data_IF_323877955302
#
_entry.id   IF_323877955302
#
_cell.length_a   1.000
_cell.length_b   1.000
_cell.length_c   1.000
_cell.angle_alpha   90.00
_cell.angle_beta   90.00
_cell.angle_gamma   90.00
#
_symmetry.space_group_name_H-M   'P 1'
#
loop_
_entity.id
_entity.type
_entity.pdbx_description
1 polymer ?
#
# COMPACT_ATOMS: atom_id res chain seq x y z
N UNK A 1 3.81 5.78 44.02
CA UNK A 1 3.53 7.34 44.51
C UNK A 1 3.90 8.32 43.24
N UNK A 2 3.03 8.46 42.16
CA UNK A 2 2.75 9.49 41.38
C UNK A 2 3.54 10.81 40.93
N UNK A 3 4.66 10.59 40.66
CA UNK A 3 5.65 12.02 40.82
C UNK A 3 5.93 12.11 39.50
N UNK A 4 5.41 12.97 38.61
CA UNK A 4 6.25 13.29 37.33
C UNK A 4 7.49 14.33 37.67
N UNK A 5 8.49 13.43 37.43
CA UNK A 5 9.81 14.28 37.89
C UNK A 5 10.32 15.37 36.55
N UNK A 6 10.04 16.10 37.29
CA UNK A 6 10.98 17.52 35.88
C UNK A 6 12.00 17.34 35.68
N UNK A 7 12.69 16.51 36.25
CA UNK A 7 14.40 15.50 35.71
C UNK A 7 14.18 14.63 35.23
N UNK A 8 13.32 13.94 34.51
CA UNK A 8 13.70 12.73 33.65
C UNK A 8 13.61 13.17 32.58
N UNK A 9 15.44 13.01 32.36
CA UNK A 9 15.76 13.64 31.15
C UNK A 9 15.83 12.67 29.91
N UNK A 10 14.86 11.23 29.77
CA UNK A 10 14.46 10.27 28.58
C UNK A 10 14.17 8.94 29.47
N UNK A 11 13.33 8.48 28.43
CA UNK A 11 12.69 7.21 28.67
C UNK A 11 13.57 5.88 28.47
N UNK A 12 14.78 6.72 27.52
CA UNK A 12 15.79 6.15 26.81
C UNK A 12 17.15 5.58 27.25
N UNK A 13 17.27 4.42 27.78
CA UNK A 13 18.75 4.46 28.43
C UNK A 13 20.01 4.42 27.50
N UNK A 14 20.75 5.18 27.96
CA UNK A 14 21.69 5.59 27.20
C UNK A 14 22.31 4.06 26.80
N UNK A 15 23.60 4.17 25.43
CA UNK A 15 24.30 2.93 25.19
C UNK A 15 25.48 3.58 24.79
N UNK A 16 26.87 3.26 25.23
CA UNK A 16 27.72 3.92 25.17
C UNK A 16 28.48 3.32 23.63
N UNK A 17 28.15 2.13 23.67
CA UNK A 17 28.73 1.27 22.59
C UNK A 17 28.06 0.92 21.24
N UNK A 18 26.91 2.80 20.93
CA UNK A 18 26.62 2.87 19.54
C UNK A 18 28.01 3.03 18.85
N UNK A 19 27.57 2.61 17.48
CA UNK A 19 28.38 2.85 16.28
C UNK A 19 26.96 3.14 15.39
N UNK A 20 28.00 3.51 14.10
CA UNK A 20 27.61 4.19 12.88
C UNK A 20 27.01 2.52 12.07
N UNK A 21 25.76 2.44 11.63
CA UNK A 21 24.76 1.47 10.88
C UNK A 21 25.76 1.73 9.59
N UNK A 22 26.37 0.55 8.94
CA UNK A 22 27.26 -0.05 7.74
C UNK A 22 26.40 -0.34 6.69
N UNK A 23 26.60 0.11 5.66
CA UNK A 23 26.31 -0.41 4.47
C UNK A 23 27.33 -1.09 3.80
N UNK A 24 27.54 -2.62 3.07
CA UNK A 24 28.16 -2.72 2.37
C UNK A 24 27.78 -3.39 1.03
N UNK A 25 27.75 -2.38 -0.31
CA UNK A 25 27.56 -2.54 -1.31
C UNK A 25 28.47 -3.73 -1.91
N UNK A 26 27.69 -4.82 -2.57
CA UNK A 26 28.31 -4.97 -3.81
C UNK A 26 27.67 -4.85 -5.26
N UNK A 27 28.26 -4.46 -6.32
CA UNK A 27 27.67 -4.34 -7.86
C UNK A 27 28.60 -5.07 -8.36
N UNK A 28 28.01 -5.35 -9.68
CA UNK A 28 28.40 -6.19 -11.23
C UNK A 28 27.28 -5.59 -11.88
N UNK A 29 27.96 -4.39 -12.66
CA UNK A 29 27.36 -3.66 -14.01
C UNK A 29 27.86 -4.43 -15.74
N UNK A 30 27.20 -4.49 -16.48
CA UNK A 30 27.36 -4.69 -17.54
C UNK A 30 26.71 -3.23 -18.99
N UNK A 31 27.70 -2.95 -19.02
CA UNK A 31 27.21 -1.97 -20.35
C UNK A 31 27.51 -2.18 -21.66
N UNK A 32 26.70 -2.01 -22.73
CA UNK A 32 26.76 -2.00 -23.36
C UNK A 32 25.93 -1.20 -24.64
N UNK A 33 26.98 -0.72 -25.91
CA UNK A 33 26.37 0.01 -27.10
C UNK A 33 26.41 -0.74 -28.60
N UNK A 34 25.64 -0.67 -28.91
CA UNK A 34 25.47 -1.86 -30.51
C UNK A 34 24.83 -0.79 -31.41
N UNK A 35 25.29 -1.13 -32.44
CA UNK A 35 24.47 -0.93 -33.82
C UNK A 35 24.79 0.67 -34.11
N UNK A 36 25.93 1.53 -33.72
CA UNK A 36 26.13 2.89 -33.36
C UNK A 36 25.69 3.56 -32.83
N UNK A 37 25.15 2.83 -31.55
CA UNK A 37 24.63 3.39 -30.24
C UNK A 37 23.06 3.79 -30.57
N UNK A 38 22.42 2.39 -31.56
CA UNK A 38 20.97 2.36 -32.06
C UNK A 38 19.99 1.91 -30.81
N UNK A 39 21.16 1.07 -30.11
CA UNK A 39 20.58 0.49 -28.89
C UNK A 39 21.59 0.16 -27.97
N UNK A 40 21.51 1.05 -26.74
CA UNK A 40 22.23 1.13 -25.62
C UNK A 40 21.72 0.81 -24.07
N UNK A 41 22.19 0.26 -23.16
CA UNK A 41 21.97 0.18 -22.25
C UNK A 41 22.85 -0.20 -21.06
N UNK A 42 22.15 -0.72 -19.65
CA UNK A 42 23.14 -1.32 -18.50
C UNK A 42 22.67 -2.56 -18.27
N UNK A 43 23.14 -3.58 -17.54
CA UNK A 43 22.25 -4.46 -16.45
C UNK A 43 23.56 -4.57 -15.51
N UNK A 44 23.09 -4.25 -14.41
CA UNK A 44 23.09 -3.97 -12.96
C UNK A 44 22.48 -5.11 -11.91
N UNK A 45 23.99 -5.97 -11.15
CA UNK A 45 23.07 -6.36 -10.30
C UNK A 45 23.93 -6.23 -8.98
N UNK A 46 23.06 -6.18 -7.86
CA UNK A 46 23.45 -5.58 -6.43
C UNK A 46 23.01 -6.20 -5.44
N UNK A 47 23.82 -6.05 -4.20
CA UNK A 47 23.68 -6.50 -3.30
C UNK A 47 24.32 -5.73 -2.32
N UNK A 48 22.69 -5.46 -1.46
CA UNK A 48 23.46 -4.48 -0.07
C UNK A 48 22.93 -4.51 1.11
N UNK A 49 24.21 -4.70 2.00
CA UNK A 49 23.89 -5.73 3.30
C UNK A 49 24.42 -4.67 4.52
N UNK A 50 23.39 -3.92 4.89
CA UNK A 50 23.13 -3.18 6.23
C UNK A 50 23.40 -3.74 7.33
N UNK A 51 24.55 -3.32 7.76
CA UNK A 51 25.41 -4.51 9.20
C UNK A 51 24.69 -3.26 10.43
N UNK A 52 24.78 -3.57 11.47
CA UNK A 52 24.70 -2.75 12.74
C UNK A 52 23.60 -1.58 13.12
N UNK A 53 22.39 -1.95 12.26
CA UNK A 53 21.21 -1.33 12.93
C UNK A 53 20.60 -1.34 13.87
N UNK A 54 20.51 0.11 14.07
CA UNK A 54 19.79 0.87 15.45
C UNK A 54 18.47 0.48 15.56
N UNK A 55 18.12 -0.15 16.58
CA UNK A 55 16.96 -0.71 16.54
C UNK A 55 16.51 -0.22 18.11
N UNK A 56 15.32 0.47 18.47
CA UNK A 56 15.13 0.53 19.58
C UNK A 56 14.50 0.01 20.63
N UNK A 57 15.14 -0.71 21.60
CA UNK A 57 14.62 -2.00 22.31
C UNK A 57 14.64 -1.76 23.76
N UNK A 58 13.15 -2.69 23.59
CA UNK A 58 12.60 -2.81 25.54
C UNK A 58 13.88 -3.25 25.96
N UNK A 59 14.08 -2.38 27.25
CA UNK A 59 15.13 -2.92 28.83
C UNK A 59 14.35 -3.07 29.78
N UNK A 60 14.46 -4.37 30.55
CA UNK A 60 14.10 -4.64 31.77
C UNK A 60 14.65 -3.66 32.80
N UNK A 61 14.08 -3.29 33.82
CA UNK A 61 14.23 -2.29 34.73
C UNK A 61 13.44 -1.12 35.27
N UNK A 62 13.73 -0.41 36.61
CA UNK A 62 13.17 0.78 37.25
C UNK A 62 13.86 2.01 36.71
N UNK A 63 13.11 2.61 35.59
CA UNK A 63 13.62 3.93 35.30
C UNK A 63 13.92 4.33 33.89
N UNK A 64 13.71 3.04 33.25
CA UNK A 64 13.79 3.06 31.58
C UNK A 64 12.74 2.32 30.85
N UNK A 65 12.18 2.79 29.49
CA UNK A 65 11.53 2.14 28.39
C UNK A 65 12.32 1.19 27.90
N UNK A 66 13.02 1.76 27.29
CA UNK A 66 14.35 1.56 25.82
C UNK A 66 15.75 1.81 25.48
N UNK A 67 16.34 0.97 25.01
CA UNK A 67 17.37 1.24 24.55
C UNK A 67 17.66 0.89 23.62
N UNK A 68 18.62 2.21 22.69
CA UNK A 68 18.80 1.79 21.44
C UNK A 68 20.51 0.85 21.39
N UNK A 69 20.03 0.18 20.24
CA UNK A 69 21.36 -0.78 20.32
C UNK A 69 21.50 -1.21 18.82
N UNK A 70 22.90 -1.65 18.32
CA UNK A 70 22.87 -1.76 17.16
C UNK A 70 22.85 -3.58 16.47
N UNK A 71 21.87 -3.87 16.55
CA UNK A 71 21.82 -5.18 16.86
C UNK A 71 21.11 -5.95 15.35
N UNK A 72 20.69 -5.33 14.77
CA UNK A 72 20.20 -5.72 12.91
C UNK A 72 20.73 -5.75 12.19
N UNK A 73 20.59 -6.52 10.74
CA UNK A 73 20.84 -6.82 9.38
C UNK A 73 19.98 -6.69 9.06
N UNK A 74 20.36 -5.92 7.49
CA UNK A 74 18.85 -6.16 6.28
C UNK A 74 19.80 -6.56 5.07
N UNK A 75 19.17 -7.01 4.50
CA UNK A 75 19.77 -7.18 2.56
C UNK A 75 18.38 -6.88 1.92
N UNK A 76 19.59 -5.69 0.77
CA UNK A 76 18.58 -5.74 -0.86
C UNK A 76 19.59 -6.08 -1.53
N UNK A 77 19.11 -6.96 -2.52
CA UNK A 77 19.62 -7.74 -3.30
C UNK A 77 18.50 -7.24 -4.99
N UNK A 78 18.91 -7.08 -5.76
CA UNK A 78 18.12 -6.80 -6.76
C UNK A 78 19.36 -6.91 -8.87
N UNK A 79 18.05 -7.00 -9.77
CA UNK A 79 18.81 -6.36 -10.68
C UNK A 79 18.45 -5.40 -11.34
N UNK A 80 18.86 -4.08 -11.92
CA UNK A 80 18.22 -3.34 -12.69
C UNK A 80 18.64 -3.50 -14.36
N UNK A 81 17.61 -3.52 -15.08
CA UNK A 81 18.23 -3.26 -16.34
C UNK A 81 17.53 -1.80 -16.86
N UNK A 82 18.62 -1.19 -17.91
CA UNK A 82 17.96 -0.30 -18.38
C UNK A 82 18.59 -0.39 -20.08
N UNK A 83 17.01 0.43 -21.09
CA UNK A 83 17.47 -0.10 -22.48
C UNK A 83 17.15 1.59 -23.04
N UNK A 84 18.06 1.71 -24.25
CA UNK A 84 17.75 3.31 -24.95
C UNK A 84 17.75 2.31 -26.25
N UNK A 85 16.18 2.70 -27.22
CA UNK A 85 16.85 2.63 -28.41
C UNK A 85 15.87 3.57 -29.41
N UNK A 86 16.99 4.05 -30.52
CA UNK A 86 16.91 4.85 -31.52
C UNK A 86 16.25 3.85 -32.19
N UNK A 87 15.09 4.01 -32.67
CA UNK A 87 14.43 3.13 -33.46
C UNK A 87 14.19 3.57 -34.76
N UNK A 88 13.95 5.14 -34.95
CA UNK A 88 14.36 5.91 -36.66
C UNK A 88 15.00 7.69 -36.00
N UNK A 89 16.24 8.17 -37.01
CA UNK A 89 16.82 8.92 -36.37
C UNK A 89 17.37 8.87 -37.87
N UNK A 90 16.67 10.25 -38.59
CA UNK A 90 16.55 10.85 -39.82
C UNK A 90 16.83 12.79 -39.36
N UNK A 91 17.27 13.56 -40.73
CA UNK A 91 16.98 15.07 -39.91
C UNK A 91 15.68 15.00 -39.19
N UNK A 92 14.60 15.26 -40.27
CA UNK A 92 13.62 15.52 -39.78
C UNK A 92 12.13 14.88 -39.04
N UNK A 93 12.85 13.58 -38.84
CA UNK A 93 11.96 12.76 -37.84
C UNK A 93 12.60 11.53 -36.92
N UNK A 94 12.36 11.87 -35.64
CA UNK A 94 12.69 11.04 -35.06
C UNK A 94 12.14 9.52 -33.67
N UNK A 95 12.60 8.56 -33.79
CA UNK A 95 11.91 7.50 -32.62
C UNK A 95 12.39 7.37 -31.69
N UNK A 96 12.59 7.65 -30.39
CA UNK A 96 13.22 7.08 -29.33
C UNK A 96 12.37 6.59 -28.30
N UNK A 97 12.94 5.38 -27.65
CA UNK A 97 11.96 4.40 -26.52
C UNK A 97 13.29 4.20 -25.66
N UNK A 98 12.97 4.83 -24.41
CA UNK A 98 13.83 4.52 -23.11
C UNK A 98 13.18 3.62 -22.26
N UNK A 99 13.80 2.62 -21.41
CA UNK A 99 13.01 1.97 -20.86
C UNK A 99 13.90 1.36 -19.40
N UNK A 100 13.16 1.46 -18.23
CA UNK A 100 13.62 0.77 -17.33
C UNK A 100 13.28 0.06 -16.26
N UNK A 101 13.72 -1.32 -16.13
CA UNK A 101 13.20 -1.76 -14.73
C UNK A 101 13.77 -3.04 -14.05
N UNK A 102 13.41 -2.46 -12.51
CA UNK A 102 14.05 -2.71 -11.20
C UNK A 102 13.53 -3.92 -10.59
N UNK A 103 14.30 -4.69 -10.35
CA UNK A 103 13.91 -6.12 -9.41
C UNK A 103 14.59 -5.91 -8.45
N UNK A 104 13.36 -5.94 -6.57
CA UNK A 104 14.51 -5.45 -5.55
C UNK A 104 13.94 -6.15 -4.73
N UNK A 105 14.42 -7.05 -3.89
CA UNK A 105 14.55 -8.05 -3.10
C UNK A 105 14.60 -8.06 -1.82
N UNK A 106 13.98 -7.17 -0.71
CA UNK A 106 14.67 -7.02 0.45
C UNK A 106 14.38 -7.91 1.53
N UNK A 107 15.21 -8.36 2.67
CA UNK A 107 15.16 -9.53 3.57
C UNK A 107 15.94 -8.92 4.47
N UNK A 108 15.26 -9.42 5.89
CA UNK A 108 15.74 -9.58 7.36
C UNK A 108 16.66 -10.33 7.74
N UNK A 109 17.91 -10.25 7.98
CA UNK A 109 18.90 -11.22 8.00
C UNK A 109 19.04 -11.45 9.83
N UNK A 110 18.81 -10.57 10.17
CA UNK A 110 18.91 -10.92 11.75
C UNK A 110 18.28 -9.36 12.41
N UNK A 111 17.36 -9.51 13.51
CA UNK A 111 17.21 -8.57 14.52
C UNK A 111 17.69 -9.02 16.28
N UNK A 112 19.32 -9.53 15.88
CA UNK A 112 19.83 -10.12 16.95
C UNK A 112 19.14 -10.86 17.93
N UNK A 113 18.23 -10.69 19.32
CA UNK A 113 18.26 -11.62 20.23
C UNK A 113 16.72 -11.78 19.93
N UNK A 114 16.26 -11.24 19.04
CA UNK A 114 14.79 -11.19 18.43
C UNK A 114 14.48 -12.05 17.38
N UNK A 115 13.86 -12.96 17.04
CA UNK A 115 13.09 -13.57 15.89
C UNK A 115 12.20 -12.55 15.36
N UNK A 116 11.64 -11.95 15.85
CA UNK A 116 10.35 -10.95 15.53
C UNK A 116 9.78 -10.11 16.06
N UNK A 117 9.01 -9.35 15.55
CA UNK A 117 8.16 -8.14 16.40
C UNK A 117 7.51 -7.67 15.87
N UNK A 118 5.94 -7.00 16.23
CA UNK A 118 5.08 -6.38 15.63
C UNK A 118 5.07 -4.80 15.82
N UNK A 119 4.33 -4.30 14.77
CA UNK A 119 4.04 -3.04 14.26
C UNK A 119 2.89 -2.87 14.07
N UNK A 120 2.61 -1.51 14.93
CA UNK A 120 1.15 -0.51 14.77
C UNK A 120 1.27 0.54 13.93
N UNK A 121 0.21 0.55 12.85
CA UNK A 121 0.16 1.94 11.98
C UNK A 121 -0.24 3.02 13.05
N UNK A 122 -1.10 2.34 14.03
CA UNK A 122 -2.10 3.64 14.54
C UNK A 122 -3.12 4.72 13.89
N UNK A 123 -3.57 4.07 13.02
CA UNK A 123 -4.19 5.01 11.78
C UNK A 123 -5.74 4.38 12.66
N UNK A 124 -5.92 3.36 13.63
CA UNK A 124 -6.84 3.06 14.53
C UNK A 124 -7.17 3.09 15.61
N UNK A 125 -5.94 4.15 16.18
CA UNK A 125 -5.81 4.15 17.52
C UNK A 125 -4.91 2.58 18.05
N UNK A 126 -5.72 2.06 19.14
CA UNK A 126 -5.22 0.97 19.26
C UNK A 126 -6.25 -0.26 19.14
N UNK A 127 -7.15 -0.13 18.45
CA UNK A 127 -8.35 -0.90 17.86
C UNK A 127 -7.57 -2.13 16.91
N UNK A 128 -6.65 -1.90 15.98
CA UNK A 128 -6.35 -3.62 15.80
C UNK A 128 -5.25 -3.85 16.07
N UNK A 129 -4.18 -3.35 16.66
CA UNK A 129 -2.82 -3.61 17.56
C UNK A 129 -2.07 -3.72 16.30
N UNK A 130 -1.43 -4.71 16.69
CA UNK A 130 -0.19 -5.11 15.12
C UNK A 130 -1.06 -5.18 13.63
N UNK A 131 -0.82 -4.33 12.99
CA UNK A 131 -1.03 -4.42 11.72
C UNK A 131 -0.01 -4.71 10.55
N UNK A 132 1.60 -4.55 10.77
CA UNK A 132 2.14 -5.12 10.33
C UNK A 132 3.46 -6.11 11.23
N UNK A 133 4.14 -7.04 10.15
CA UNK A 133 4.69 -7.70 11.51
C UNK A 133 5.97 -7.86 10.46
N UNK A 134 7.15 -7.66 11.68
CA UNK A 134 8.62 -8.16 11.40
C UNK A 134 9.31 -9.42 11.43
N UNK A 135 10.20 -9.87 10.57
CA UNK A 135 10.19 -11.43 10.91
C UNK A 135 12.01 -11.89 10.07
N UNK A 136 12.87 -12.40 10.62
CA UNK A 136 14.16 -12.56 10.79
C UNK A 136 13.94 -14.05 9.59
N UNK A 137 14.15 -13.72 7.88
CA UNK A 137 14.07 -14.21 6.94
C UNK A 137 13.09 -13.58 5.48
N UNK A 138 12.39 -12.59 5.97
CA UNK A 138 11.39 -12.10 5.18
C UNK A 138 11.61 -10.83 5.16
N UNK A 139 10.84 -10.07 4.13
CA UNK A 139 10.64 -8.91 3.92
C UNK A 139 10.30 -7.59 4.91
N UNK A 140 10.91 -6.36 4.91
CA UNK A 140 10.08 -5.36 5.76
C UNK A 140 8.59 -5.89 4.84
N UNK A 141 7.57 -4.83 5.68
CA UNK A 141 6.04 -4.72 5.38
C UNK A 141 5.72 -5.59 4.80
N UNK A 142 5.49 -6.49 5.94
CA UNK A 142 4.00 -7.25 5.94
C UNK A 142 2.95 -7.44 6.65
N UNK A 143 2.31 -7.01 5.95
CA UNK A 143 0.63 -6.38 6.56
C UNK A 143 0.44 -8.00 6.85
N UNK A 144 -0.01 -7.85 8.26
CA UNK A 144 -0.51 -8.65 9.50
C UNK A 144 -1.90 -8.65 10.30
N UNK A 145 -2.65 -9.77 9.86
CA UNK A 145 -4.46 -9.36 10.01
C UNK A 145 -4.70 -10.99 10.01
N UNK A 146 -6.13 -10.94 10.05
CA UNK A 146 -7.33 -11.91 9.55
C UNK A 146 -7.51 -12.23 8.79
N UNK A 147 -7.52 -13.26 8.21
CA UNK A 147 -8.09 -13.97 6.93
C UNK A 147 -9.69 -13.85 6.77
N UNK A 148 -10.39 -13.30 6.03
CA UNK A 148 -11.55 -13.25 5.81
C UNK A 148 -11.95 -14.55 5.40
N UNK A 149 -13.46 -14.44 6.17
CA UNK A 149 -14.02 -15.89 6.00
C UNK A 149 -15.48 -15.61 5.59
N UNK A 150 -15.59 -14.31 5.07
CA UNK A 150 -17.21 -13.67 4.51
C UNK A 150 -17.87 -13.10 5.51
N UNK A 151 -19.06 -13.93 6.21
CA UNK A 151 -20.34 -13.67 6.43
C UNK A 151 -20.65 -14.54 7.48
N UNK A 152 -21.38 -14.64 8.46
CA UNK A 152 -21.70 -15.50 9.46
C UNK A 152 -23.62 -15.45 8.38
N UNK A 153 -23.89 -16.60 8.08
CA UNK A 153 -24.70 -17.07 7.47
C UNK A 153 -26.04 -17.38 8.41
N UNK A 154 -27.60 -17.27 8.36
CA UNK A 154 -28.23 -17.73 9.31
C UNK A 154 -27.99 -19.79 9.43
N UNK A 155 -27.70 -20.31 8.87
CA UNK A 155 -27.51 -21.68 8.40
C UNK A 155 -26.07 -22.09 9.66
N UNK A 156 -25.34 -20.59 9.80
CA UNK A 156 -24.68 -21.49 11.00
C UNK A 156 -25.03 -21.05 12.24
N UNK A 157 -26.20 -20.54 12.41
CA UNK A 157 -27.03 -20.98 14.06
C UNK A 157 -28.25 -22.01 14.07
N UNK A 158 -28.20 -22.03 15.39
CA UNK A 158 -29.75 -22.52 15.94
C UNK A 158 -30.38 -21.70 16.21
N UNK A 159 -31.62 -21.35 16.15
CA UNK A 159 -32.55 -20.25 16.27
C UNK A 159 -33.72 -20.84 17.83
N UNK A 160 -33.77 -20.64 18.62
CA UNK A 160 -35.10 -20.98 19.79
C UNK A 160 -35.18 -19.59 20.43
N UNK A 161 -36.70 -19.54 20.41
CA UNK A 161 -37.36 -18.38 21.25
C UNK A 161 -36.38 -16.77 21.32
N UNK A 162 -35.99 -16.43 20.13
CA UNK A 162 -35.86 -15.20 19.32
C UNK A 162 -34.02 -14.60 19.69
N UNK A 163 -33.39 -16.04 20.00
CA UNK A 163 -32.05 -15.57 20.20
C UNK A 163 -31.66 -17.26 19.25
N UNK A 164 -30.28 -16.77 18.73
CA UNK A 164 -29.21 -16.96 17.59
C UNK A 164 -28.47 -17.80 18.54
N UNK A 165 -28.12 -19.02 18.32
CA UNK A 165 -26.98 -19.52 19.30
C UNK A 165 -26.05 -20.28 17.99
N UNK A 166 -24.86 -19.54 18.17
CA UNK A 166 -23.20 -20.25 17.11
C UNK A 166 -23.94 -21.69 17.04
N UNK A 167 -23.68 -22.97 16.01
CA UNK A 167 -23.74 -24.15 15.98
C UNK A 167 -22.65 -24.52 15.95
N UNK A 168 -22.13 -25.87 17.06
CA UNK A 168 -20.58 -26.70 16.97
C UNK A 168 -19.52 -26.45 15.55
N UNK A 169 -18.34 -26.40 15.86
CA UNK A 169 -17.56 -26.79 14.69
C UNK A 169 -17.72 -24.57 14.12
N UNK A 170 -18.66 -24.46 14.44
CA UNK A 170 -18.16 -23.10 13.95
C UNK A 170 -17.79 -22.18 14.45
N UNK A 171 -16.51 -21.52 14.34
CA UNK A 171 -15.35 -20.72 15.33
C UNK A 171 -16.01 -19.42 15.84
N UNK A 172 -15.94 -19.00 16.98
CA UNK A 172 -16.85 -17.84 17.26
C UNK A 172 -15.67 -16.75 17.51
N UNK A 173 -15.92 -15.87 16.33
CA UNK A 173 -15.63 -14.39 16.47
C UNK A 173 -15.59 -13.27 17.19
N UNK A 174 -16.66 -13.61 18.55
CA UNK A 174 -17.38 -12.52 19.16
C UNK A 174 -16.11 -11.65 19.71
N UNK A 175 -15.14 -11.98 20.26
CA UNK A 175 -14.02 -11.35 20.79
C UNK A 175 -13.07 -10.12 19.96
N UNK A 176 -13.57 -10.79 18.60
CA UNK A 176 -13.27 -9.41 17.02
C UNK A 176 -14.05 -8.39 16.80
N UNK A 177 -15.11 -9.47 16.50
CA UNK A 177 -16.30 -8.60 16.05
C UNK A 177 -17.58 -7.55 16.39
N UNK A 178 -17.13 -8.22 17.99
CA UNK A 178 -18.29 -8.14 18.46
C UNK A 178 -19.56 -9.20 18.83
N UNK A 179 -20.58 -9.00 19.70
CA UNK A 179 -21.87 -10.75 19.37
C UNK A 179 -21.73 -10.89 18.23
N UNK A 180 -21.69 -12.19 17.69
CA UNK A 180 -21.90 -13.06 16.57
C UNK A 180 -23.29 -13.26 16.39
N UNK A 181 -23.70 -12.88 14.98
CA UNK A 181 -24.99 -12.52 15.06
C UNK A 181 -24.96 -13.12 12.98
N UNK A 182 -26.25 -13.71 12.71
CA UNK A 182 -26.35 -13.32 11.37
C UNK A 182 -25.42 -12.20 10.60
N UNK A 183 -25.47 -12.09 9.80
CA UNK A 183 -24.22 -11.02 9.03
C UNK A 183 -23.46 -10.48 9.44
N UNK A 184 -22.59 -10.73 10.73
CA UNK A 184 -21.38 -10.17 11.24
C UNK A 184 -20.54 -10.61 10.19
N UNK A 185 -19.17 -10.01 9.97
CA UNK A 185 -18.14 -10.60 9.67
C UNK A 185 -17.63 -11.44 10.38
N UNK A 186 -17.35 -12.84 9.38
CA UNK A 186 -16.45 -13.51 9.46
C UNK A 186 -15.13 -13.89 9.28
N UNK A 187 -14.24 -14.71 10.69
CA UNK A 187 -12.73 -14.69 10.09
C UNK A 187 -12.23 -16.48 9.68
N UNK A 188 -11.52 -16.37 9.17
CA UNK A 188 -11.02 -17.92 9.27
C UNK A 188 -10.18 -18.69 11.14
N UNK A 189 -10.77 -19.06 11.41
CA UNK A 189 -10.12 -19.66 12.27
C UNK A 189 -8.39 -20.44 11.96
N UNK A 190 -7.40 -20.29 12.32
CA UNK A 190 -6.37 -20.96 11.45
C UNK A 190 -5.51 -22.01 12.43
N UNK A 191 -5.43 -21.79 14.08
CA UNK A 191 -5.42 -22.45 14.80
C UNK A 191 -6.48 -24.06 14.97
N UNK A 192 -7.19 -23.94 14.67
CA UNK A 192 -8.37 -24.76 14.93
C UNK A 192 -9.04 -24.94 16.47
N UNK A 193 -9.29 -23.94 17.33
CA UNK A 193 -9.54 -23.95 18.72
C UNK A 193 -10.76 -23.24 18.58
N UNK A 194 -11.82 -23.15 17.66
CA UNK A 194 -13.02 -22.55 17.29
C UNK A 194 -13.05 -21.15 18.00
N UNK A 195 -12.11 -20.53 18.57
CA UNK A 195 -12.49 -18.55 18.40
C UNK A 195 -11.60 -18.16 18.16
N UNK A 196 -12.14 -17.07 17.50
CA UNK A 196 -11.13 -16.03 16.60
C UNK A 196 -10.73 -15.14 17.40
N UNK A 197 -9.23 -15.33 17.47
CA UNK A 197 -8.19 -14.50 19.10
C UNK A 197 -7.29 -13.60 17.58
N UNK A 198 -6.12 -13.15 18.88
CA UNK A 198 -5.20 -12.68 18.33
C UNK A 198 -4.40 -13.37 17.50
N UNK A 199 -4.38 -14.68 17.82
CA UNK A 199 -3.50 -15.76 17.26
C UNK A 199 -3.93 -16.41 16.58
N UNK A 200 -5.45 -16.06 15.43
CA UNK A 200 -5.15 -15.79 14.38
C UNK A 200 -5.01 -15.49 13.11
N UNK A 201 -3.97 -14.30 13.61
CA UNK A 201 -3.47 -13.44 12.79
C UNK A 201 -2.63 -14.22 12.15
N UNK A 202 -2.38 -13.33 10.82
CA UNK A 202 -1.61 -14.12 9.81
C UNK A 202 -0.83 -13.24 8.81
N UNK A 203 0.12 -13.43 7.97
CA UNK A 203 0.61 -12.78 6.72
C UNK A 203 -0.11 -12.62 5.70
N UNK A 204 -1.19 -11.35 5.57
CA UNK A 204 -2.17 -11.53 4.45
C UNK A 204 -1.71 -10.54 3.44
N UNK A 205 -0.58 -9.52 3.31
CA UNK A 205 -0.70 -9.21 2.46
C UNK A 205 1.27 -8.61 2.37
N UNK A 206 1.96 -8.09 0.89
CA UNK A 206 3.21 -7.84 1.20
C UNK A 206 3.09 -6.24 0.19
N UNK A 207 3.98 -5.05 0.77
CA UNK A 207 3.91 -3.88 0.60
C UNK A 207 5.20 -3.78 -0.46
N UNK A 208 5.96 -4.41 -0.98
CA UNK A 208 7.16 -4.93 -1.81
C UNK A 208 6.80 -5.08 -3.33
N UNK A 209 7.26 -4.57 -3.84
CA UNK A 209 6.75 -4.69 -5.71
C UNK A 209 7.53 -5.64 -5.86
N UNK A 210 7.29 -6.81 -6.64
CA UNK A 210 8.34 -7.67 -7.41
C UNK A 210 8.71 -7.10 -8.76
N UNK A 211 8.45 -6.30 -9.31
CA UNK A 211 9.68 -5.41 -10.01
C UNK A 211 8.78 -3.79 -9.81
N UNK A 212 9.29 -2.66 -10.56
CA UNK A 212 9.05 -1.41 -10.39
C UNK A 212 9.56 -1.08 -11.89
N UNK A 213 8.76 -0.32 -12.49
CA UNK A 213 10.10 0.48 -14.25
C UNK A 213 9.31 1.70 -14.38
N UNK A 214 9.91 2.26 -15.77
CA UNK A 214 9.22 3.10 -16.20
C UNK A 214 9.42 3.07 -17.95
N UNK A 215 8.89 3.49 -18.90
CA UNK A 215 9.41 4.03 -20.29
C UNK A 215 9.11 5.11 -20.73
N UNK A 216 9.66 5.55 -21.52
CA UNK A 216 9.65 6.97 -21.95
C UNK A 216 9.88 6.97 -23.48
N UNK A 217 8.69 7.53 -24.79
CA UNK A 217 8.52 7.45 -25.82
C UNK A 217 9.12 9.19 -26.14
N UNK A 218 9.90 9.20 -27.25
CA UNK A 218 10.11 10.77 -27.55
C UNK A 218 10.35 10.36 -29.08
N UNK A 219 9.41 11.49 -29.79
CA UNK A 219 9.10 11.08 -30.96
C UNK A 219 9.21 12.33 -31.57
N UNK A 220 9.99 13.10 -32.74
CA UNK A 220 10.16 14.87 -33.53
C UNK A 220 9.64 13.87 -35.28
N UNK A 221 9.04 14.88 -35.21
CA UNK A 221 8.27 14.94 -37.17
C UNK A 221 8.33 16.79 -37.64
N UNK A 222 9.37 16.92 -38.22
CA UNK A 222 9.04 18.09 -39.01
C UNK A 222 8.53 19.10 -38.06
N UNK A 223 9.62 19.66 -36.99
CA UNK A 223 9.32 20.56 -36.12
C UNK A 223 8.30 19.90 -34.80
N UNK A 224 7.46 19.16 -35.20
CA UNK A 224 6.39 18.29 -33.87
C UNK A 224 7.33 17.49 -32.60
N UNK A 225 7.14 17.80 -31.83
CA UNK A 225 8.10 16.92 -30.62
C UNK A 225 6.53 16.56 -29.84
N UNK A 226 6.31 15.70 -29.15
CA UNK A 226 6.32 14.38 -28.48
C UNK A 226 7.17 14.15 -27.22
N UNK A 227 7.14 13.98 -25.95
CA UNK A 227 7.50 13.42 -25.07
C UNK A 227 6.25 12.21 -24.07
N UNK A 228 5.97 11.44 -23.68
CA UNK A 228 5.35 10.68 -22.76
C UNK A 228 6.23 9.92 -22.00
N UNK A 229 5.85 9.95 -20.90
CA UNK A 229 6.58 9.19 -19.86
C UNK A 229 5.58 8.60 -19.06
N UNK A 230 5.55 6.87 -18.96
CA UNK A 230 4.97 5.96 -17.98
C UNK A 230 6.29 5.79 -17.05
N UNK A 231 5.37 5.30 -16.16
CA UNK A 231 5.85 4.69 -14.88
C UNK A 231 5.13 3.20 -14.70
N UNK A 232 5.57 2.22 -13.97
CA UNK A 232 4.70 1.17 -13.37
C UNK A 232 5.08 0.55 -11.97
N UNK A 233 4.27 -0.24 -11.47
CA UNK A 233 4.72 -0.54 -9.86
C UNK A 233 4.22 -2.21 -9.95
N UNK A 234 4.33 -3.47 -9.97
CA UNK A 234 3.30 -4.57 -10.24
C UNK A 234 4.08 -5.49 -8.97
N UNK A 235 2.53 -6.37 -8.33
CA UNK A 235 2.73 -7.40 -7.10
C UNK A 235 2.85 -7.15 -5.73
N UNK A 236 2.74 -5.64 -5.59
CA UNK A 236 2.71 -5.13 -4.42
C UNK A 236 1.19 -4.90 -4.06
N UNK A 237 1.09 -5.50 -2.65
CA UNK A 237 -0.54 -5.28 -2.21
C UNK A 237 -0.43 -3.70 -1.28
N UNK A 238 -1.81 -3.15 -0.81
CA UNK A 238 -2.07 -2.12 -0.57
C UNK A 238 -3.10 -2.56 0.59
N UNK A 239 -2.46 -1.42 1.81
CA UNK A 239 -3.71 -1.90 3.11
C UNK A 239 -4.27 -0.76 2.22
N UNK A 240 -5.69 -0.66 2.54
CA UNK A 240 -6.42 -0.19 2.28
C UNK A 240 -7.53 0.03 3.11
N UNK A 241 -6.86 1.16 4.65
CA UNK A 241 -7.40 1.37 5.99
C UNK A 241 -9.01 2.24 5.60
N UNK A 242 -9.02 3.61 4.33
CA UNK A 242 -10.20 3.87 4.17
C UNK A 242 -11.33 3.16 3.55
N UNK A 243 -10.93 1.84 3.48
CA UNK A 243 -11.77 0.82 3.11
C UNK A 243 -12.76 -0.10 4.27
N UNK A 244 -11.86 -0.01 4.94
CA UNK A 244 -12.09 -0.43 6.78
C UNK A 244 -12.96 0.61 7.10
N UNK A 245 -12.46 1.68 7.31
CA UNK A 245 -12.95 2.98 8.24
C UNK A 245 -14.65 3.10 7.76
N UNK A 246 -14.59 3.55 6.38
CA UNK A 246 -15.24 4.16 5.52
C UNK A 246 -17.09 2.64 5.28
N UNK A 247 -16.24 1.08 6.12
CA UNK A 247 -17.40 0.29 5.68
C UNK A 247 -17.64 -0.44 7.48
N UNK A 248 -17.40 0.07 8.20
CA UNK A 248 -17.33 -0.05 9.55
C UNK A 248 -18.26 0.88 10.46
N UNK A 249 -18.96 0.64 10.89
CA UNK A 249 -20.21 1.71 12.46
C UNK A 249 -19.76 1.05 13.40
N UNK A 250 -18.73 2.27 14.40
CA UNK A 250 -18.70 1.30 15.90
C UNK A 250 -19.00 2.20 16.99
N UNK A 251 -18.51 2.44 17.88
CA UNK A 251 -19.27 3.32 18.99
C UNK A 251 -18.63 4.45 18.96
N UNK A 252 -17.40 4.62 18.33
CA UNK A 252 -17.22 6.05 18.43
C UNK A 252 -17.59 6.74 16.71
N UNK A 253 -18.19 6.05 16.34
CA UNK A 253 -18.74 7.10 14.85
C UNK A 253 -20.03 6.08 14.41
N UNK A 254 -21.13 5.94 15.33
CA UNK A 254 -22.51 4.89 14.96
C UNK A 254 -23.41 5.64 13.65
N UNK A 255 -23.18 6.86 13.47
CA UNK A 255 -24.11 7.97 12.59
C UNK A 255 -23.05 7.95 11.75
N UNK A 256 -21.93 7.96 11.39
CA UNK A 256 -21.47 8.22 10.01
C UNK A 256 -21.99 7.69 9.07
N UNK A 257 -21.74 8.23 7.82
CA UNK A 257 -21.74 7.72 6.57
C UNK A 257 -21.14 6.87 6.19
N UNK A 258 -21.25 5.81 5.17
CA UNK A 258 -20.56 4.74 4.95
C UNK A 258 -20.86 4.60 3.41
N UNK A 259 -19.37 4.16 2.87
CA UNK A 259 -19.35 3.93 1.55
C UNK A 259 -20.06 3.36 1.03
N UNK A 260 -20.14 3.33 -0.56
CA UNK A 260 -20.77 2.71 -1.28
C UNK A 260 -21.13 1.31 -1.79
N UNK A 261 -19.76 0.59 -0.60
CA UNK A 261 -19.64 -1.09 -0.77
C UNK A 261 -20.93 -1.38 0.44
N UNK A 262 -21.14 -0.41 1.00
CA UNK A 262 -22.57 -0.72 2.39
C UNK A 262 -23.50 -0.18 1.66
N UNK A 263 -24.00 -0.05 0.85
CA UNK A 263 -25.15 0.49 0.13
C UNK A 263 -26.53 -0.60 0.52
N UNK A 264 -27.33 -0.22 0.77
CA UNK A 264 -28.54 -1.08 0.89
C UNK A 264 -28.82 -1.97 -0.53
N UNK A 265 -29.23 -2.98 -0.09
CA UNK A 265 -28.82 -4.35 -0.99
C UNK A 265 -27.46 -4.84 -1.44
N UNK A 266 -26.64 -4.36 -0.97
CA UNK A 266 -24.94 -5.13 -0.82
C UNK A 266 -24.63 -5.79 0.51
N UNK A 267 -24.97 -4.45 1.59
CA UNK A 267 -25.32 -5.22 2.89
C UNK A 267 -25.74 -6.09 3.39
N UNK A 268 -25.64 -6.67 4.75
CA UNK A 268 -26.83 -7.16 5.27
C UNK A 268 -27.34 -6.45 6.22
N UNK A 269 -28.81 -6.58 5.90
CA UNK A 269 -29.93 -5.88 6.94
C UNK A 269 -30.37 -6.69 8.02
N UNK A 270 -30.65 -6.18 9.25
CA UNK A 270 -31.61 -7.13 10.16
C UNK A 270 -33.40 -6.00 10.17
N UNK A 271 -33.34 -5.33 9.17
CA UNK A 271 -34.43 -4.28 9.45
C UNK A 271 -35.53 -4.59 8.00
N UNK A 272 -36.61 -4.94 8.22
CA UNK A 272 -37.27 -4.47 7.57
C UNK A 272 -37.88 -3.49 6.33
N UNK A 273 -37.19 -3.50 4.64
CA UNK A 273 -37.24 -2.25 4.32
C UNK A 273 -38.58 -1.10 4.64
N UNK A 274 -40.20 -1.75 4.74
CA UNK A 274 -41.00 -1.63 4.47
C UNK A 274 -41.43 -0.90 5.94
N UNK A 275 -41.39 -1.23 6.81
CA UNK A 275 -41.69 -0.84 8.32
C UNK A 275 -40.85 -0.22 9.15
N UNK A 276 -39.59 -0.72 8.91
CA UNK A 276 -38.71 -0.23 9.58
C UNK A 276 -38.01 -1.52 10.73
N UNK A 277 -39.11 -2.40 10.98
CA UNK A 277 -38.53 -2.81 12.03
C UNK A 277 -37.19 -4.20 11.93
N UNK A 278 -37.20 -4.37 13.16
CA UNK A 278 -36.44 -5.87 13.26
C UNK A 278 -36.68 -6.94 12.76
N UNK A 279 -36.30 -7.54 11.74
CA UNK A 279 -36.10 -8.81 10.99
C UNK A 279 -35.23 -9.65 12.26
N UNK A 280 -36.52 -10.73 13.22
CA UNK A 280 -35.23 -12.25 13.52
C UNK A 280 -35.89 -13.02 13.18
N UNK A 281 -36.88 -13.66 12.60
CA UNK A 281 -37.19 -14.50 11.70
C UNK A 281 -36.31 -15.06 10.76
N UNK A 282 -35.87 -16.36 11.16
CA UNK A 282 -34.86 -16.94 10.43
C UNK A 282 -35.28 -16.57 8.87
N UNK A 283 -35.93 -17.42 8.75
CA UNK A 283 -36.67 -17.51 7.15
C UNK A 283 -36.70 -16.33 6.51
N UNK A 284 -37.27 -15.26 7.13
CA UNK A 284 -37.62 -13.96 6.37
C UNK A 284 -36.35 -13.42 6.45
N UNK A 285 -35.29 -13.40 7.42
CA UNK A 285 -33.95 -12.59 7.96
C UNK A 285 -33.33 -13.38 6.30
N UNK A 286 -33.43 -15.02 5.90
CA UNK A 286 -32.43 -15.44 4.84
C UNK A 286 -32.68 -15.12 3.74
N UNK A 287 -34.50 -14.86 3.52
CA UNK A 287 -34.78 -14.27 1.95
C UNK A 287 -34.58 -12.61 1.85
N UNK A 288 -34.35 -11.97 3.08
CA UNK A 288 -33.94 -10.60 2.49
C UNK A 288 -32.33 -10.30 2.33
N UNK A 289 -31.92 -10.95 2.87
CA UNK A 289 -30.54 -11.12 2.83
C UNK A 289 -29.73 -11.75 1.79
N UNK A 290 -30.87 -13.12 0.82
CA UNK A 290 -29.90 -13.59 -0.50
C UNK A 290 -29.32 -13.02 -1.38
N UNK A 291 -29.46 -12.04 -1.89
CA UNK A 291 -28.62 -11.44 -2.66
C UNK A 291 -27.57 -10.18 -2.25
N UNK A 292 -27.30 -10.02 -1.07
CA UNK A 292 -26.63 -9.39 -0.15
C UNK A 292 -25.19 -9.95 -0.12
N UNK A 293 -23.89 -9.22 -0.38
CA UNK A 293 -22.84 -9.80 -0.34
C UNK A 293 -21.34 -9.58 0.87
N UNK A 294 -22.06 -8.44 1.55
CA UNK A 294 -21.33 -7.58 2.74
C UNK A 294 -22.19 -7.96 3.54
N UNK A 295 -21.07 -8.01 5.12
CA UNK A 295 -21.62 -8.24 6.42
C UNK A 295 -22.87 -7.00 6.59
N UNK A 296 -23.26 -6.90 7.90
CA UNK A 296 -24.04 -6.09 8.74
C UNK A 296 -22.44 -4.86 8.94
N UNK A 297 -22.45 -3.77 9.00
CA UNK A 297 -21.70 -2.25 8.91
C UNK A 297 -21.08 -2.26 10.69
N UNK A 298 -21.95 -2.59 11.60
CA UNK A 298 -22.18 -2.47 12.80
C UNK A 298 -20.82 -3.53 13.49
N UNK A 299 -19.65 -3.12 13.97
CA UNK A 299 -19.12 -3.96 14.83
C UNK A 299 -18.31 -3.58 16.03
N UNK A 300 -17.61 -4.00 16.73
CA UNK A 300 -17.11 -3.34 18.28
C UNK A 300 -15.91 -2.51 18.28
N UNK A 301 -14.96 -3.13 16.80
CA UNK A 301 -13.82 -2.15 16.55
C UNK A 301 -13.69 -2.54 15.25
N UNK A 302 -12.83 -1.72 14.38
CA UNK A 302 -12.18 -1.47 12.95
C UNK A 302 -11.76 -3.21 12.97
N UNK A 303 -11.40 -3.79 12.27
CA UNK A 303 -10.85 -5.24 12.38
C UNK A 303 -10.06 -5.26 10.97
N UNK A 304 -8.79 -5.47 10.81
CA UNK A 304 -8.01 -5.83 9.54
C UNK A 304 -7.96 -6.88 8.87
N UNK A 305 -8.52 -7.34 7.71
CA UNK A 305 -8.45 -8.55 7.47
C UNK A 305 -7.97 -8.44 5.91
N UNK A 306 -7.23 -9.71 5.23
CA UNK A 306 -7.24 -9.63 3.88
C UNK A 306 -8.40 -8.86 2.52
N UNK A 307 -9.15 -8.79 3.28
CA UNK A 307 -10.47 -8.05 2.49
C UNK A 307 -10.13 -6.69 1.88
N UNK A 308 -9.38 -6.43 3.24
CA UNK A 308 -8.69 -4.46 2.66
C UNK A 308 -7.49 -5.04 2.40
N UNK A 309 -6.80 -5.63 2.17
CA UNK A 309 -5.37 -5.88 1.29
C UNK A 309 -6.05 -6.14 -0.36
N UNK A 310 -5.06 -4.60 -1.32
CA UNK A 310 -5.45 -4.91 -2.29
C UNK A 310 -4.27 -4.47 -3.05
N UNK A 311 -4.27 -5.40 -4.50
CA UNK A 311 -3.61 -5.27 -5.38
C UNK A 311 -3.17 -3.86 -6.19
N UNK A 312 -2.03 -3.37 -5.32
CA UNK A 312 -1.05 -1.99 -5.61
C UNK A 312 -0.62 -1.76 -7.39
N UNK A 313 -1.21 -3.24 -8.10
CA UNK A 313 0.22 -2.87 -9.00
C UNK A 313 -1.00 -2.06 -10.01
N UNK A 314 0.15 -0.94 -10.91
CA UNK A 314 -0.68 0.05 -11.89
C UNK A 314 0.28 0.32 -12.96
N UNK A 315 -0.02 0.89 -13.91
CA UNK A 315 0.47 1.20 -14.78
C UNK A 315 -0.02 3.23 -15.35
N UNK A 316 1.01 3.85 -14.72
CA UNK A 316 0.83 5.48 -14.79
C UNK A 316 1.08 5.96 -16.28
N UNK A 317 0.35 7.36 -16.99
CA UNK A 317 1.44 7.88 -18.10
C UNK A 317 1.54 9.38 -17.27
N UNK A 318 2.60 9.61 -16.57
CA UNK A 318 3.12 10.70 -15.75
C UNK A 318 2.98 11.96 -16.55
N UNK A 319 3.73 12.19 -17.42
CA UNK A 319 3.14 13.08 -18.21
C UNK A 319 3.62 13.24 -19.87
N UNK A 320 3.07 14.04 -20.06
CA UNK A 320 2.35 13.91 -21.65
C UNK A 320 2.69 15.51 -22.28
N UNK A 321 4.03 15.50 -23.16
CA UNK A 321 4.11 16.90 -23.72
C UNK A 321 3.83 16.51 -25.46
N UNK A 322 3.10 17.36 -26.22
CA UNK A 322 3.35 17.92 -27.21
C UNK A 322 3.75 19.46 -26.99
N UNK A 323 4.82 19.50 -28.38
CA UNK A 323 5.27 20.80 -28.96
C UNK A 323 5.40 21.02 -30.49
N UNK A 324 5.33 22.23 -30.81
CA UNK A 324 5.36 22.86 -31.99
C UNK A 324 7.15 23.63 -32.03
N UNK A 325 8.04 23.37 -32.69
CA UNK A 325 9.03 24.47 -32.94
C UNK A 325 8.53 24.88 -33.99
N UNK A 326 8.54 26.72 -33.95
CA UNK A 326 8.49 26.86 -35.72
C UNK A 326 9.64 27.55 -36.41
N UNK A 327 9.82 26.98 -37.64
CA UNK A 327 10.93 26.97 -38.79
C UNK A 327 11.79 28.38 -38.55
N UNK A 328 13.04 28.21 -38.44
CA UNK A 328 13.58 29.35 -38.68
C UNK A 328 13.28 30.45 -39.54
N UNK A 329 13.29 30.23 -40.93
CA UNK A 329 12.75 30.80 -41.74
C UNK A 329 11.60 31.66 -41.84
N UNK A 330 10.84 31.24 -40.43
CA UNK A 330 9.74 32.15 -40.82
C UNK A 330 9.65 33.28 -39.55
N UNK A 331 10.97 32.91 -38.33
CA UNK A 331 11.15 33.70 -37.18
C UNK A 331 12.51 34.42 -37.35
N UNK A 332 13.33 34.06 -37.81
CA UNK A 332 14.40 34.88 -38.09
C UNK A 332 14.64 36.37 -38.57
N UNK A 333 13.58 36.65 -39.21
CA UNK A 333 13.83 38.32 -39.60
C UNK A 333 13.07 38.43 -38.46
N UNK A 334 12.44 38.45 -37.64
CA UNK A 334 11.97 38.87 -36.02
C UNK A 334 12.83 39.05 -34.93
N UNK A 335 14.52 39.01 -35.66
CA UNK A 335 15.60 38.87 -34.44
C UNK A 335 14.94 37.32 -33.00
N UNK A 336 14.50 36.13 -33.51
CA UNK A 336 14.38 35.49 -32.66
C UNK A 336 15.11 34.51 -33.22
N UNK A 337 15.68 33.45 -32.34
CA UNK A 337 16.42 32.40 -32.49
C UNK A 337 16.04 31.21 -32.42
N UNK A 338 14.24 31.14 -31.27
CA UNK A 338 13.94 29.74 -31.02
C UNK A 338 12.57 30.32 -30.61
N UNK A 339 11.28 30.12 -31.46
CA UNK A 339 10.18 29.89 -30.93
C UNK A 339 9.41 28.38 -30.56
N UNK A 340 9.17 27.88 -29.48
CA UNK A 340 8.21 26.77 -29.43
C UNK A 340 7.09 26.35 -28.76
N UNK A 341 6.01 26.40 -28.97
CA UNK A 341 4.83 26.09 -28.32
C UNK A 341 4.89 24.82 -27.63
N UNK A 342 4.26 24.55 -26.30
CA UNK A 342 3.81 23.53 -25.98
C UNK A 342 2.65 23.26 -25.22
N UNK A 343 1.81 22.11 -25.14
CA UNK A 343 1.42 21.50 -24.10
C UNK A 343 1.57 20.91 -23.37
N UNK A 344 1.78 20.51 -21.87
CA UNK A 344 2.27 19.68 -20.71
C UNK A 344 0.45 18.86 -19.88
N UNK A 345 0.88 17.67 -20.11
CA UNK A 345 -0.27 17.17 -19.29
C UNK A 345 0.46 16.37 -18.13
N UNK A 346 0.47 16.50 -16.64
CA UNK A 346 0.88 15.68 -15.85
C UNK A 346 0.14 14.91 -15.42
N UNK A 347 0.45 14.22 -14.60
CA UNK A 347 -0.58 12.65 -14.37
C UNK A 347 -2.22 12.17 -15.24
N UNK A 348 -1.46 11.77 -16.18
CA UNK A 348 -2.82 12.19 -17.50
C UNK A 348 -3.48 11.12 -17.07
N UNK A 349 -3.17 9.40 -16.70
CA UNK A 349 -4.08 8.28 -16.69
C UNK A 349 -3.01 7.47 -15.47
N UNK A 350 -3.95 6.63 -14.78
CA UNK A 350 -3.34 5.32 -14.41
C UNK A 350 -4.31 4.11 -14.25
N UNK A 351 -3.95 2.78 -14.90
CA UNK A 351 -4.53 1.75 -14.99
C UNK A 351 -4.55 0.81 -13.82
N UNK A 352 -4.99 0.35 -13.22
CA UNK A 352 -4.89 0.02 -11.73
C UNK A 352 -6.45 -1.17 -11.44
N UNK A 353 -6.21 -2.02 -10.57
CA UNK A 353 -7.47 -2.20 -9.74
C UNK A 353 -7.82 -2.03 -8.72
N UNK A 354 -7.11 -1.23 -7.97
CA UNK A 354 -7.11 -0.83 -6.73
C UNK A 354 -8.08 0.24 -6.59
N UNK A 355 -9.07 0.28 -5.40
CA UNK A 355 -10.24 0.58 -5.36
C UNK A 355 -9.87 1.97 -4.79
N UNK A 356 -8.81 2.22 -4.19
CA UNK A 356 -8.47 3.75 -3.59
C UNK A 356 -8.19 4.64 -4.90
N UNK A 357 -7.85 5.98 -4.02
CA UNK A 357 -8.00 7.30 -5.32
C UNK A 357 -6.51 7.06 -6.12
N UNK A 358 -5.61 6.63 -5.64
CA UNK A 358 -4.05 6.15 -6.24
C UNK A 358 -3.44 5.07 -5.24
N UNK A 359 -3.23 4.35 -6.36
CA UNK A 359 -2.18 3.08 -6.09
C UNK A 359 -0.62 3.73 -5.31
N UNK A 360 -0.22 4.71 -5.64
CA UNK A 360 1.14 4.97 -4.98
C UNK A 360 0.67 5.79 -3.76
N UNK A 361 0.12 4.79 -3.04
CA UNK A 361 -0.05 5.68 -1.54
C UNK A 361 0.52 4.97 -0.54
N UNK A 362 1.15 5.53 0.55
CA UNK A 362 1.80 5.26 1.94
C UNK A 362 1.69 6.39 2.93
N UNK A 363 0.60 6.34 4.10
CA UNK A 363 0.24 8.02 4.42
C UNK A 363 0.73 7.80 5.84
N UNK A 364 1.24 6.41 6.66
CA UNK A 364 1.31 6.09 7.58
C UNK A 364 3.41 5.96 7.56
N UNK A 365 4.14 7.31 7.67
CA UNK A 365 5.13 6.97 7.53
C UNK A 365 6.23 7.51 8.87
N UNK A 366 5.78 7.40 9.67
CA UNK A 366 6.17 7.44 11.63
C UNK A 366 7.65 6.67 11.37
N UNK A 367 7.47 5.27 10.74
CA UNK A 367 8.57 4.33 10.81
C UNK A 367 8.72 4.10 9.12
N UNK A 368 10.14 3.71 8.59
CA UNK A 368 9.89 3.01 7.00
C UNK A 368 9.31 1.07 7.24
N UNK A 369 8.90 0.69 8.61
CA UNK A 369 8.26 -0.58 8.71
C UNK A 369 7.01 -0.83 8.06
N UNK A 370 6.24 0.16 7.86
CA UNK A 370 4.74 0.36 7.39
C UNK A 370 4.34 1.30 6.16
N UNK A 371 4.95 0.31 5.44
CA UNK A 371 4.64 1.15 3.91
C UNK A 371 3.44 0.38 3.11
N UNK A 372 2.76 1.42 2.40
CA UNK A 372 1.45 1.12 1.72
C UNK A 372 0.50 1.48 2.23
N UNK A 373 -0.03 2.05 3.44
CA UNK A 373 -0.58 1.89 3.94
C UNK A 373 -1.76 3.31 3.35
N UNK A 374 -3.07 3.12 2.84
CA UNK A 374 -3.78 3.86 2.49
C UNK A 374 -5.14 4.72 3.59
N UNK A 375 -4.57 5.77 3.97
CA UNK A 375 -5.30 6.01 4.70
C UNK A 375 -5.30 7.82 4.87
N UNK A 376 -6.67 8.04 4.13
CA UNK A 376 -6.74 9.44 4.00
C UNK A 376 -5.69 10.38 2.69
N UNK A 377 -5.26 10.09 2.15
CA UNK A 377 -4.54 10.62 1.29
C UNK A 377 -5.16 12.05 0.56
N UNK A 378 -4.27 13.20 0.32
CA UNK A 378 -4.33 13.66 -1.03
C UNK A 378 -4.36 13.43 -2.49
N UNK A 379 -5.48 12.96 -3.28
CA UNK A 379 -5.25 12.65 -4.42
C UNK A 379 -4.20 13.44 -5.64
N UNK A 380 -3.48 13.01 -6.54
CA UNK A 380 -2.82 13.94 -7.40
C UNK A 380 -3.32 14.29 -8.21
N UNK A 381 -3.59 15.52 -8.37
CA UNK A 381 -4.33 16.22 -9.26
C UNK A 381 -4.01 16.04 -10.64
N UNK A 382 -4.70 16.45 -11.69
CA UNK A 382 -4.13 16.09 -13.38
C UNK A 382 -4.17 17.89 -13.47
N UNK A 383 -2.86 18.33 -13.89
CA UNK A 383 -2.47 19.36 -14.63
C UNK A 383 -1.91 19.04 -16.12
N UNK A 384 -2.47 20.44 -16.54
CA UNK A 384 -2.55 20.76 -17.97
C UNK A 384 -2.00 22.16 -18.14
N UNK A 385 -0.87 22.38 -18.61
CA UNK A 385 0.38 23.80 -18.90
C UNK A 385 0.51 24.12 -20.24
N UNK A 386 0.41 25.37 -20.63
CA UNK A 386 0.58 25.51 -21.86
C UNK A 386 1.43 26.39 -22.03
N UNK A 387 2.41 26.76 -22.16
CA UNK A 387 4.17 27.34 -22.59
C UNK A 387 4.42 27.51 -23.95
N UNK A 388 5.22 28.72 -23.75
CA UNK A 388 6.07 29.12 -24.90
C UNK A 388 7.52 29.18 -24.75
N UNK A 389 8.17 29.01 -25.35
CA UNK A 389 9.51 28.83 -25.25
C UNK A 389 10.58 29.78 -26.45
N UNK A 390 10.49 31.22 -25.89
CA UNK A 390 11.72 32.25 -26.53
C UNK A 390 12.76 32.77 -26.28
N UNK A 391 13.81 32.70 -27.54
CA UNK A 391 15.10 32.78 -27.21
C UNK A 391 15.39 33.85 -28.57
N UNK A 392 15.93 34.80 -28.36
CA UNK A 392 16.28 35.85 -29.18
C UNK A 392 17.45 35.34 -29.92
#
# INVERSE_FOLDING_TARGET
>A
NGVTSYWAASNTLANPDLKWETTVTQNLGLDFDLFNRRVSGSVEAYKNVTKDLLINFPVPGTGYDTQYRNMGETQNTGVEVSLNISAIKEEDYSLDFSFNIGFNKNRINSLGIMDDFGINTNWASTQIGNDYVVNVGQPIGLMYGYLSDGRYEVSDFTYDAGTYTLKDGIADASAVVGTVMPGMMKLKDINGDGVITVDDNTIIGNANPKHTGGFIINANAYGFDLNAAFNWSVGNDIYNANKIEFTTANNNGQYRNLSTIMADGNRWTNLDPASGQLVTDPTQLQALNSNTTMWSPYMSRFVFSDWAVEDGSFLRLNTLTLGYTVPESLISKMGVSKLRFYATASNVFVITNYSGLDPEVSTRRKTPLTPGVDYSPFPRSRQVVFGLNLNF
#
